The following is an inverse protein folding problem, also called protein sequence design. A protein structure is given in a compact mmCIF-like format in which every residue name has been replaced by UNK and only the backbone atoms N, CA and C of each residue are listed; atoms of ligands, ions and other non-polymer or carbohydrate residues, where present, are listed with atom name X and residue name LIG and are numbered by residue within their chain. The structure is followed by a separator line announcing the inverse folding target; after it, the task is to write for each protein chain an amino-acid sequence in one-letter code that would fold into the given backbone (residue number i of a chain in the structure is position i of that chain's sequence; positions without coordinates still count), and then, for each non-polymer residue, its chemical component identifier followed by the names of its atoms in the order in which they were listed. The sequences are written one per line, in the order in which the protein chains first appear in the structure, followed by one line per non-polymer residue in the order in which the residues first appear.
data_IF_086543091712
#
_entry.id   IF_086543091712
#
_cell.length_a   1.000
_cell.length_b   1.000
_cell.length_c   1.000
_cell.angle_alpha   90.00
_cell.angle_beta   90.00
_cell.angle_gamma   90.00
#
_symmetry.space_group_name_H-M   'P 1'
#
loop_
_entity.id
_entity.type
_entity.pdbx_description
1 polymer ?
#
# COMPACT_ATOMS: atom_id res chain seq x y z
N UNK A 1 2.64 -9.01 10.67
CA UNK A 1 1.77 -8.82 10.15
C UNK A 1 2.38 -8.71 8.29
N UNK A 2 1.28 -8.97 7.85
CA UNK A 2 1.33 -8.97 6.08
C UNK A 2 2.05 -7.84 5.52
N UNK A 3 2.48 -7.08 4.99
CA UNK A 3 2.75 -5.77 4.56
C UNK A 3 2.15 -5.88 2.84
N UNK A 4 0.68 -5.32 2.15
CA UNK A 4 0.67 -5.60 1.26
C UNK A 4 1.13 -4.83 0.11
N UNK A 5 1.71 -3.84 0.98
CA UNK A 5 2.40 -2.32 0.44
C UNK A 5 3.50 -2.76 -0.80
N UNK A 6 4.54 -3.52 -1.16
CA UNK A 6 5.68 -4.24 -1.82
C UNK A 6 5.13 -4.63 -3.38
N UNK A 7 5.93 -3.92 -4.10
CA UNK A 7 6.24 -4.33 -5.82
C UNK A 7 6.70 -5.08 -5.52
N UNK A 8 6.94 -6.48 -4.81
CA UNK A 8 7.21 -7.41 -5.62
C UNK A 8 6.15 -8.33 -4.75
N UNK A 9 6.16 -9.58 -4.28
CA UNK A 9 5.95 -10.85 -3.40
C UNK A 9 7.01 -11.00 -2.42
N UNK A 10 6.89 -11.49 -1.27
CA UNK A 10 7.97 -11.58 -0.08
C UNK A 10 9.14 -12.57 -0.84
N UNK A 11 8.73 -13.91 -1.39
CA UNK A 11 9.54 -14.42 -2.09
C UNK A 11 9.91 -13.92 -3.01
N UNK A 12 10.15 -13.08 -3.54
CA UNK A 12 10.30 -12.32 -5.19
C UNK A 12 10.24 -12.76 -6.06
N UNK A 13 9.11 -13.98 -6.34
CA UNK A 13 9.14 -14.59 -7.21
C UNK A 13 7.80 -13.73 -8.77
N UNK A 14 7.19 -12.90 -8.00
CA UNK A 14 5.95 -12.33 -8.73
C UNK A 14 6.38 -11.00 -8.23
N UNK A 15 6.32 -10.34 -9.60
CA UNK A 15 6.23 -8.75 -9.71
C UNK A 15 5.11 -8.48 -9.76
N UNK A 16 4.27 -7.41 -9.01
CA UNK A 16 3.01 -7.40 -8.85
C UNK A 16 2.61 -5.83 -9.97
N UNK A 17 1.37 -5.43 -10.30
CA UNK A 17 1.18 -4.53 -11.13
C UNK A 17 1.90 -3.40 -10.89
N UNK A 18 2.22 -2.86 -9.51
CA UNK A 18 2.42 -1.41 -9.55
C UNK A 18 3.84 -1.36 -9.73
N UNK A 19 4.98 -3.04 -9.52
CA UNK A 19 6.41 -2.87 -9.96
C UNK A 19 6.89 -2.64 -11.77
N UNK A 20 5.13 -2.48 -12.61
CA UNK A 20 5.73 -2.58 -13.88
C UNK A 20 5.54 -0.79 -14.19
N UNK A 21 4.14 -0.73 -13.47
CA UNK A 21 4.22 1.37 -13.09
C UNK A 21 5.41 2.03 -13.06
N UNK A 22 6.41 1.78 -11.99
CA UNK A 22 7.47 1.88 -11.79
C UNK A 22 8.32 1.87 -12.91
N UNK A 23 8.63 0.80 -13.38
CA UNK A 23 9.39 0.49 -14.46
C UNK A 23 8.68 1.43 -16.03
N UNK A 24 7.54 1.48 -15.90
CA UNK A 24 7.28 2.47 -17.28
C UNK A 24 7.91 4.25 -16.96
N UNK A 25 8.02 4.34 -15.77
CA UNK A 25 8.32 5.79 -15.77
C UNK A 25 10.09 5.72 -15.82
N UNK A 26 11.02 5.17 -15.13
CA UNK A 26 12.16 4.79 -14.85
C UNK A 26 12.81 3.67 -16.02
N UNK A 27 12.43 2.45 -16.85
CA UNK A 27 13.08 1.76 -17.43
C UNK A 27 12.89 2.49 -19.05
N UNK A 28 13.98 2.62 -19.65
CA UNK A 28 14.71 2.58 -21.01
C UNK A 28 14.08 1.19 -21.68
N UNK A 29 14.02 0.16 -21.09
CA UNK A 29 13.75 -1.03 -21.81
C UNK A 29 12.63 -0.89 -22.21
N UNK A 30 11.66 -1.18 -23.20
CA UNK A 30 10.48 -1.01 -24.10
C UNK A 30 9.89 -2.78 -23.39
N UNK A 31 8.35 -2.09 -22.79
CA UNK A 31 7.57 -3.05 -22.52
C UNK A 31 6.30 -3.16 -22.61
N UNK A 32 5.32 -3.92 -22.24
CA UNK A 32 3.86 -4.00 -22.51
C UNK A 32 3.46 -4.92 -21.05
N UNK A 33 2.90 -4.06 -20.68
CA UNK A 33 2.08 -4.95 -18.99
C UNK A 33 0.78 -5.03 -18.91
N UNK A 34 -0.16 -5.86 -19.03
CA UNK A 34 -1.52 -6.00 -18.98
C UNK A 34 -1.41 -6.00 -17.31
N UNK A 35 -2.30 -5.35 -16.63
CA UNK A 35 -2.76 -5.36 -15.35
C UNK A 35 -3.95 -6.27 -14.70
N UNK A 36 -3.72 -6.70 -13.60
CA UNK A 36 -5.15 -7.65 -12.98
C UNK A 36 -4.92 -8.82 -13.48
N UNK A 37 -3.75 -9.50 -14.11
CA UNK A 37 -3.84 -10.76 -14.63
C UNK A 37 -3.98 -11.59 -13.43
N UNK A 38 -4.66 -11.48 -12.07
CA UNK A 38 -5.24 -12.58 -11.26
C UNK A 38 -6.42 -11.80 -11.26
N UNK A 39 -7.05 -11.36 -11.63
CA UNK A 39 -8.43 -10.59 -11.61
C UNK A 39 -9.16 -11.21 -12.64
N UNK A 40 -9.19 -12.75 -12.49
CA UNK A 40 -9.88 -13.14 -14.13
C UNK A 40 -10.82 -13.38 -13.80
N UNK A 41 -12.38 -13.40 -13.28
CA UNK A 41 -13.50 -13.23 -13.12
C UNK A 41 -13.86 -11.88 -12.71
N UNK A 42 -14.91 -11.47 -13.46
CA UNK A 42 -15.45 -10.01 -13.63
C UNK A 42 -16.94 -9.63 -13.54
N UNK A 43 -17.32 -9.55 -12.39
CA UNK A 43 -18.81 -9.21 -12.38
C UNK A 43 -19.61 -7.89 -13.14
N UNK A 44 -18.53 -6.96 -13.49
CA UNK A 44 -19.02 -5.91 -14.80
C UNK A 44 -19.07 -6.08 -15.81
N UNK A 45 -20.19 -5.58 -17.24
CA UNK A 45 -20.52 -5.75 -17.78
C UNK A 45 -19.39 -5.36 -18.64
N UNK A 46 -19.24 -4.24 -18.40
CA UNK A 46 -18.18 -3.47 -18.80
C UNK A 46 -16.74 -3.37 -18.14
N UNK A 47 -15.48 -3.93 -18.34
CA UNK A 47 -14.44 -4.01 -17.53
C UNK A 47 -13.20 -3.16 -17.73
N UNK A 48 -12.89 -2.38 -16.74
CA UNK A 48 -11.66 -1.55 -17.38
C UNK A 48 -10.18 -2.49 -17.24
N UNK A 49 -9.23 -2.23 -18.39
CA UNK A 49 -8.31 -3.15 -18.71
C UNK A 49 -7.43 -2.19 -18.99
N UNK A 50 -6.48 -2.15 -17.99
CA UNK A 50 -5.40 -1.07 -17.67
C UNK A 50 -3.82 -1.84 -18.25
N UNK A 51 -2.89 -1.07 -18.88
CA UNK A 51 -1.82 -1.18 -19.65
C UNK A 51 -0.79 0.00 -19.47
N UNK A 52 0.07 -0.44 -18.66
CA UNK A 52 1.38 -0.01 -18.49
C UNK A 52 2.43 -0.26 -19.71
N UNK A 53 3.25 1.14 -20.15
CA UNK A 53 4.17 0.66 -21.67
C UNK A 53 4.43 1.87 -21.21
N UNK A 54 5.96 1.81 -21.98
CA UNK A 54 6.49 3.15 -21.59
C UNK A 54 6.66 3.44 -23.25
N UNK A 55 6.08 2.75 -23.85
CA UNK A 55 6.13 2.98 -25.33
C UNK A 55 4.93 3.60 -25.97
N UNK A 56 4.90 4.89 -27.15
CA UNK A 56 3.61 6.15 -27.33
C UNK A 56 2.27 5.49 -27.76
N UNK A 57 2.59 3.98 -27.93
CA UNK A 57 1.13 3.71 -28.58
C UNK A 57 0.98 2.37 -28.12
N UNK A 58 -0.44 1.38 -27.80
CA UNK A 58 -0.43 0.38 -27.35
C UNK A 58 -2.19 0.09 -28.03
N UNK A 59 -2.42 -0.85 -28.78
CA UNK A 59 -3.21 -1.54 -29.08
C UNK A 59 -3.26 -3.13 -28.67
N UNK A 60 -5.14 -2.43 -28.07
CA UNK A 60 -5.87 -3.51 -27.47
C UNK A 60 -6.54 -4.60 -28.50
N UNK A 61 -6.10 -6.19 -28.12
CA UNK A 61 -6.74 -7.07 -28.89
C UNK A 61 -7.92 -7.84 -27.91
N UNK A 62 -9.39 -8.26 -28.40
CA UNK A 62 -9.99 -9.35 -27.61
C UNK A 62 -10.25 -10.66 -28.79
N UNK A 63 -9.92 -11.83 -28.24
CA UNK A 63 -9.97 -12.83 -28.74
C UNK A 63 -9.04 -12.95 -30.13
N UNK A 64 -8.09 -12.20 -30.36
CA UNK A 64 -7.56 -11.99 -31.66
C UNK A 64 -7.93 -10.66 -32.40
N UNK A 65 -8.97 -9.67 -32.01
CA UNK A 65 -9.50 -8.37 -32.74
C UNK A 65 -9.18 -7.41 -31.94
N UNK A 66 -9.03 -7.00 -33.02
CA UNK A 66 -8.41 -4.98 -32.55
C UNK A 66 -9.95 -4.65 -31.97
N UNK A 67 -9.54 -4.11 -30.90
CA UNK A 67 -10.49 -2.83 -30.25
C UNK A 67 -10.59 -1.75 -30.19
N UNK A 68 -9.16 -1.60 -29.81
CA UNK A 68 -8.66 0.27 -29.85
C UNK A 68 -7.20 0.26 -29.97
N UNK A 69 -6.64 1.45 -30.86
CA UNK A 69 -5.29 2.02 -30.44
C UNK A 69 -5.29 2.90 -29.84
N UNK A 70 -4.41 3.30 -28.90
CA UNK A 70 -4.39 4.26 -28.07
C UNK A 70 -2.83 4.98 -28.15
N UNK A 71 -2.65 6.48 -28.36
CA UNK A 71 -1.71 7.04 -28.37
C UNK A 71 -1.62 7.52 -26.49
N UNK A 72 -0.72 7.28 -25.83
CA UNK A 72 -0.77 8.05 -25.03
C UNK A 72 0.93 7.67 -24.39
N UNK A 73 0.88 8.16 -22.70
CA UNK A 73 2.56 7.87 -21.78
C UNK A 73 1.75 7.17 -20.82
N UNK A 74 2.81 5.70 -20.43
CA UNK A 74 3.01 5.07 -18.79
C UNK A 74 1.71 4.65 -18.89
N UNK A 75 0.20 5.13 -19.25
CA UNK A 75 -0.87 4.74 -18.37
C UNK A 75 -2.39 4.75 -19.47
N UNK A 76 -2.59 3.52 -20.05
CA UNK A 76 -3.45 3.33 -21.30
C UNK A 76 -4.33 2.49 -20.40
N UNK A 77 -5.99 3.12 -20.60
CA UNK A 77 -6.99 2.50 -19.93
C UNK A 77 -8.02 1.92 -21.19
N UNK A 78 -8.67 1.27 -21.31
CA UNK A 78 -9.78 0.65 -22.20
C UNK A 78 -10.75 0.45 -21.40
N UNK A 79 -12.01 0.48 -22.05
CA UNK A 79 -13.25 -0.02 -21.66
C UNK A 79 -13.54 -0.90 -22.46
N UNK A 80 -13.85 -2.31 -21.77
CA UNK A 80 -14.29 -3.76 -22.78
C UNK A 80 -15.32 -4.44 -22.21
N UNK A 81 -16.32 -4.32 -23.48
CA UNK A 81 -17.36 -5.18 -23.05
C UNK A 81 -17.25 -6.89 -22.85
N UNK A 82 -17.57 -7.23 -22.15
CA UNK A 82 -17.74 -8.46 -22.04
C UNK A 82 -18.69 -9.39 -21.46
N UNK A 83 -18.83 -10.81 -22.49
CA UNK A 83 -19.90 -11.62 -22.36
C UNK A 83 -19.50 -13.15 -21.85
N UNK A 84 -18.40 -13.45 -21.39
CA UNK A 84 -17.63 -14.83 -21.09
C UNK A 84 -16.51 -14.65 -20.87
N UNK A 85 -15.45 -15.88 -21.44
CA UNK A 85 -14.54 -16.08 -21.36
C UNK A 85 -13.68 -15.45 -22.56
N UNK A 86 -13.03 -14.64 -22.67
CA UNK A 86 -12.41 -13.65 -23.37
C UNK A 86 -10.18 -14.12 -23.15
N UNK A 87 -10.08 -13.85 -23.96
CA UNK A 87 -8.19 -13.65 -23.86
C UNK A 87 -8.16 -11.89 -24.81
N UNK A 88 -7.36 -11.39 -23.42
CA UNK A 88 -7.14 -10.22 -24.00
C UNK A 88 -5.54 -9.73 -24.32
N UNK A 89 -5.33 -9.06 -25.25
CA UNK A 89 -3.92 -8.79 -25.42
C UNK A 89 -3.47 -7.57 -25.60
N UNK A 90 -2.58 -6.90 -24.61
CA UNK A 90 -2.02 -5.50 -25.72
C UNK A 90 -0.79 -5.37 -26.33
N UNK A 91 -0.62 -5.00 -27.30
CA UNK A 91 0.76 -4.83 -28.29
C UNK A 91 0.93 -3.63 -28.57
N UNK A 92 2.73 -3.86 -28.65
CA UNK A 92 3.01 -2.04 -29.11
C UNK A 92 4.33 -2.76 -29.65
N UNK A 93 4.61 -2.40 -30.88
CA UNK A 93 5.74 -2.51 -31.58
C UNK A 93 5.65 -4.56 -32.07
N UNK A 94 6.91 -4.85 -31.41
CA UNK A 94 6.78 -6.31 -31.03
C UNK A 94 6.95 -7.33 -29.83
N UNK A 95 6.51 -5.85 -28.81
CA UNK A 95 5.85 -6.17 -27.10
C UNK A 95 4.64 -6.66 -27.14
N UNK A 96 4.57 -7.59 -26.62
CA UNK A 96 3.08 -7.88 -25.81
C UNK A 96 2.58 -8.44 -24.80
N UNK A 97 1.40 -8.48 -23.92
CA UNK A 97 1.27 -9.21 -23.34
C UNK A 97 -0.35 -9.25 -22.95
N UNK A 98 -0.69 -10.62 -22.86
CA UNK A 98 -1.70 -11.32 -22.55
C UNK A 98 -2.49 -11.43 -21.45
N UNK A 99 -3.64 -11.42 -21.22
CA UNK A 99 -4.90 -11.72 -19.82
C UNK A 99 -5.28 -12.29 -20.12
N UNK A 100 -6.23 -13.06 -19.46
CA UNK A 100 -7.69 -13.93 -19.43
C UNK A 100 -8.46 -13.00 -18.35
N UNK A 101 -9.66 -12.92 -19.25
CA UNK A 101 -10.99 -12.74 -18.10
C UNK A 101 -11.88 -13.43 -18.48
N UNK A 102 -12.77 -12.98 -17.53
CA UNK A 102 -14.43 -14.36 -17.42
C UNK A 102 -15.40 -13.45 -16.76
N UNK A 103 -16.78 -12.96 -17.61
CA UNK A 103 -17.91 -12.59 -16.74
C UNK A 103 -18.37 -13.62 -16.37
N UNK A 104 -18.99 -12.98 -15.23
CA UNK A 104 -19.40 -13.93 -13.78
C UNK A 104 -20.81 -13.00 -13.39
N UNK A 105 -21.41 -14.31 -12.73
CA UNK A 105 -23.01 -13.35 -12.49
C UNK A 105 -22.74 -12.29 -11.43
N UNK A 106 -21.61 -12.85 -10.51
CA UNK A 106 -21.76 -12.07 -8.97
C UNK A 106 -19.93 -12.32 -9.32
N UNK A 107 -19.46 -11.39 -7.90
CA UNK A 107 -18.15 -11.50 -7.71
C UNK A 107 -17.71 -11.93 -6.98
N UNK A 108 -16.49 -12.73 -7.15
CA UNK A 108 -15.80 -13.66 -6.75
C UNK A 108 -15.15 -13.41 -5.17
N UNK A 109 -15.74 -14.33 -4.43
CA UNK A 109 -15.31 -14.04 -2.86
C UNK A 109 -13.95 -13.92 -2.58
N UNK A 110 -13.22 -14.59 -3.96
CA UNK A 110 -11.77 -15.39 -2.80
C UNK A 110 -10.95 -13.58 -3.50
N UNK A 111 -11.37 -12.66 -4.12
CA UNK A 111 -10.53 -11.50 -4.46
C UNK A 111 -11.33 -10.38 -3.30
N UNK A 112 -12.15 -10.84 -2.48
CA UNK A 112 -12.44 -10.05 -1.40
C UNK A 112 -10.86 -10.47 -0.24
N UNK A 113 -10.29 -8.65 0.12
CA UNK A 113 -9.42 -8.53 1.15
C UNK A 113 -10.25 -9.25 2.54
N UNK A 114 -9.05 -9.91 3.10
CA UNK A 114 -9.56 -10.64 4.47
C UNK A 114 -9.23 -9.78 5.18
N UNK A 115 -10.13 -8.66 5.73
CA UNK A 115 -10.27 -8.14 6.61
C UNK A 115 -9.81 -8.22 8.00
N UNK A 116 -8.95 -9.41 8.07
CA UNK A 116 -8.71 -9.87 9.69
C UNK A 116 -8.69 -8.58 10.73
N UNK A 117 -9.05 -8.56 11.49
CA UNK A 117 -9.06 -7.51 12.28
C UNK A 117 -7.69 -7.33 12.96
N UNK A 118 -6.47 -8.21 12.79
CA UNK A 118 -4.87 -7.72 13.26
C UNK A 118 -3.95 -6.82 12.60
N UNK A 119 -4.79 -6.30 11.08
CA UNK A 119 -3.71 -5.48 11.10
C UNK A 119 -4.28 -4.23 10.93
N UNK A 120 -4.31 -3.48 12.36
CA UNK A 120 -4.31 -2.21 12.40
C UNK A 120 -3.39 -0.79 11.08
N UNK A 121 -4.31 -0.58 10.16
CA UNK A 121 -3.45 0.41 9.47
C UNK A 121 -3.83 1.86 9.60
N UNK A 122 -3.03 2.23 9.64
CA UNK A 122 -2.27 3.53 11.11
C UNK A 122 -3.34 4.21 10.33
N UNK A 123 -3.76 4.76 8.80
CA UNK A 123 -4.62 5.22 8.15
C UNK A 123 -5.77 5.21 7.97
N UNK A 124 -6.68 4.18 8.76
CA UNK A 124 -8.19 4.27 9.12
C UNK A 124 -8.35 4.60 10.39
N UNK A 125 -8.80 5.68 10.88
CA UNK A 125 -8.86 6.53 11.78
C UNK A 125 -9.60 6.32 12.97
N UNK A 126 -9.74 4.65 13.03
CA UNK A 126 -10.31 3.86 14.29
C UNK A 126 -8.97 3.14 14.47
N UNK A 127 -8.66 3.59 15.18
CA UNK A 127 -8.16 2.95 16.48
C UNK A 127 -8.80 2.25 17.16
N UNK A 128 -8.23 0.50 16.82
CA UNK A 128 -9.08 0.01 18.07
C UNK A 128 -8.19 -0.03 19.24
N UNK A 129 -9.37 0.35 20.37
CA UNK A 129 -9.32 0.55 21.77
C UNK A 129 -7.96 -0.29 22.38
N UNK A 130 -8.24 -1.50 21.71
CA UNK A 130 -6.68 -2.54 22.29
C UNK A 130 -5.49 -2.11 21.60
N UNK A 131 -5.15 -1.15 20.84
CA UNK A 131 -4.45 -0.65 20.30
C UNK A 131 -3.17 0.66 21.47
N UNK A 132 -2.57 0.31 21.34
CA UNK A 132 -1.46 1.39 22.84
C UNK A 132 -1.92 2.86 22.04
N UNK A 133 -2.92 3.58 22.69
CA UNK A 133 -2.70 4.89 22.65
C UNK A 133 -1.95 5.41 23.54
N UNK A 134 -1.30 6.66 23.25
CA UNK A 134 -0.33 7.63 23.86
C UNK A 134 -1.13 8.24 25.19
N UNK A 135 -2.33 8.07 25.08
CA UNK A 135 -3.10 8.07 26.74
C UNK A 135 -2.89 7.02 27.01
N UNK A 136 -3.44 5.72 26.69
CA UNK A 136 -2.94 4.66 27.79
C UNK A 136 -1.48 4.03 28.11
N UNK A 137 -0.59 4.49 27.51
CA UNK A 137 0.94 4.49 28.06
C UNK A 137 1.32 5.62 28.87
N UNK A 138 0.82 6.57 28.20
CA UNK A 138 0.74 7.78 30.10
C UNK A 138 0.03 7.48 30.86
N UNK A 139 -1.08 7.14 31.09
CA UNK A 139 -1.49 6.52 32.51
C UNK A 139 -1.40 5.45 32.84
N UNK A 140 -0.93 4.26 32.20
CA UNK A 140 -0.06 3.03 32.56
C UNK A 140 1.15 3.34 33.12
N UNK A 141 2.22 4.52 32.75
CA UNK A 141 3.38 5.07 33.00
C UNK A 141 3.36 6.02 34.03
N UNK A 142 1.99 6.81 34.13
CA UNK A 142 1.88 7.67 35.39
C UNK A 142 1.30 6.42 36.65
N UNK A 143 1.17 5.27 36.41
CA UNK A 143 0.28 4.68 37.59
C UNK A 143 1.74 3.46 38.02
N UNK A 144 2.88 3.75 36.96
CA UNK A 144 4.07 2.80 37.56
C UNK A 144 4.31 3.20 39.01
N UNK A 145 5.03 2.69 40.04
CA UNK A 145 5.76 2.90 41.39
C UNK A 145 6.84 3.54 41.30
N UNK A 146 7.89 3.41 40.15
CA UNK A 146 8.94 3.50 39.85
C UNK A 146 8.63 4.70 38.89
N UNK A 147 7.99 4.97 37.75
CA UNK A 147 8.10 6.10 36.47
C UNK A 147 7.19 6.46 37.08
N UNK A 148 5.64 6.63 37.72
CA UNK A 148 5.17 7.79 38.05
C UNK A 148 5.54 8.62 38.74
N UNK A 149 6.29 9.08 39.83
CA UNK A 149 6.38 10.21 40.56
C UNK A 149 7.49 10.86 39.56
N UNK A 150 8.64 9.94 39.03
CA UNK A 150 9.49 10.96 38.36
C UNK A 150 8.54 11.63 37.18
N UNK A 151 7.78 10.96 36.01
CA UNK A 151 6.73 11.70 35.15
C UNK A 151 6.03 12.84 35.80
N UNK A 152 5.24 12.35 37.05
CA UNK A 152 4.95 13.82 37.67
C UNK A 152 5.72 15.03 37.94
N UNK A 153 7.18 14.78 38.43
CA UNK A 153 7.77 15.68 38.61
C UNK A 153 8.29 16.64 37.07
N UNK A 154 8.58 15.78 36.49
CA UNK A 154 9.08 16.26 35.14
C UNK A 154 8.08 17.35 34.00
N UNK A 155 7.18 16.84 34.54
CA UNK A 155 5.51 17.63 34.31
C UNK A 155 5.58 18.98 35.27
N UNK A 156 5.49 18.84 36.22
CA UNK A 156 5.85 20.18 37.15
C UNK A 156 6.70 21.03 36.75
N UNK A 157 7.92 20.42 36.38
CA UNK A 157 8.88 21.26 36.22
C UNK A 157 8.76 21.71 34.48
N UNK A 158 8.22 21.23 33.46
CA UNK A 158 7.74 21.72 32.65
C UNK A 158 6.79 22.55 32.08
N UNK A 159 5.69 22.34 33.16
CA UNK A 159 4.89 23.78 33.50
C UNK A 159 5.32 24.92 33.61
N UNK A 160 6.21 24.85 34.99
CA UNK A 160 7.05 25.75 35.13
C UNK A 160 8.16 26.75 34.43
N UNK A 161 8.62 25.91 33.34
CA UNK A 161 9.86 26.13 32.34
C UNK A 161 8.60 26.67 30.95
N UNK A 162 7.25 26.87 30.82
CA UNK A 162 6.60 27.49 30.11
C UNK A 162 6.48 26.20 28.57
N UNK A 163 6.91 25.05 29.15
CA UNK A 163 6.25 23.48 27.90
C UNK A 163 8.21 23.02 27.67
N UNK A 164 9.06 23.66 27.91
CA UNK A 164 10.58 23.21 28.16
C UNK A 164 10.67 21.95 28.45
N UNK A 165 10.99 20.80 28.09
CA UNK A 165 10.80 19.49 28.22
C UNK A 165 12.37 19.26 28.16
N UNK A 166 12.87 20.03 27.28
CA UNK A 166 14.48 19.63 27.76
C UNK A 166 14.97 19.86 28.59
N UNK A 167 14.54 21.59 29.20
CA UNK A 167 15.09 22.25 30.47
C UNK A 167 14.64 21.22 32.10
N UNK A 168 13.44 20.74 31.52
CA UNK A 168 12.91 19.79 32.86
C UNK A 168 13.16 18.61 32.75
N UNK A 169 14.14 18.33 32.31
CA UNK A 169 14.98 16.71 32.17
C UNK A 169 16.34 17.03 32.01
N UNK A 170 17.04 17.78 31.87
CA UNK A 170 18.41 18.32 32.34
C UNK A 170 19.02 17.83 33.53
N UNK A 171 18.19 18.29 34.64
CA UNK A 171 18.68 18.15 35.92
C UNK A 171 18.16 16.28 36.13
N UNK A 172 18.19 15.17 35.45
CA UNK A 172 17.31 14.32 35.99
C UNK A 172 18.65 13.04 35.26
N UNK A 173 19.80 12.75 35.09
CA UNK A 173 20.64 12.00 34.86
C UNK A 173 19.77 10.29 34.47
N UNK A 174 19.00 10.09 34.97
CA UNK A 174 18.21 8.84 35.17
C UNK A 174 17.19 8.78 33.64
N UNK A 175 16.93 9.73 33.84
CA UNK A 175 15.90 10.36 32.40
C UNK A 175 16.24 10.88 31.25
N UNK A 176 18.10 11.21 30.81
CA UNK A 176 18.96 11.74 29.93
C UNK A 176 19.31 10.39 29.56
N UNK A 177 19.78 9.28 30.54
CA UNK A 177 19.79 8.07 30.19
C UNK A 177 19.09 7.26 29.38
N UNK A 178 17.74 7.36 29.67
CA UNK A 178 16.21 7.03 28.98
C UNK A 178 15.78 7.19 28.30
N UNK A 179 16.23 8.36 27.70
CA UNK A 179 16.10 9.18 26.61
C UNK A 179 17.04 8.95 25.39
N UNK A 180 18.17 9.05 25.71
CA UNK A 180 19.43 8.43 24.74
C UNK A 180 19.41 6.85 24.27
N UNK A 181 18.55 6.07 25.35
CA UNK A 181 18.82 4.61 25.11
C UNK A 181 17.54 4.40 23.91
N UNK A 182 16.60 5.20 23.92
CA UNK A 182 15.12 5.52 23.21
C UNK A 182 15.71 6.17 21.59
N UNK A 183 16.85 6.97 21.92
CA UNK A 183 17.13 7.54 20.79
C UNK A 183 18.33 6.72 19.75
N UNK A 184 18.60 5.77 20.43
CA UNK A 184 19.51 4.82 20.09
C UNK A 184 18.86 3.50 18.78
N UNK A 185 17.40 3.32 19.84
CA UNK A 185 16.72 2.40 19.12
C UNK A 185 15.99 2.42 18.35
N UNK A 186 15.82 3.50 17.22
CA UNK A 186 15.09 4.27 16.23
C UNK A 186 16.42 4.29 14.69
#
# INVERSE_FOLDING_TARGET
GENQKGLVTFDRKIKKDPFYLYKAYWSKEPFVHLCGSRYVDRAEDVTEIKVYSNLPEVSLYKDGQLVETKQGDKVFTFQLPITGKHSIEARSGEHSSVILVNKVDAPNPDYAMDNRKNVTNWFDGELDESCWSVKDNMAAAMADPKAGPILKQIREKAAASRGDVAAAVKDNPALVAMMERAMQRM
#
